data_IF_938383957689
#
_entry.id   IF_938383957689
#
_cell.length_a   1.000
_cell.length_b   1.000
_cell.length_c   1.000
_cell.angle_alpha   90.00
_cell.angle_beta   90.00
_cell.angle_gamma   90.00
#
_symmetry.space_group_name_H-M   'P 1'
#
loop_
_entity.id
_entity.type
_entity.pdbx_description
1 polymer ?
#
# COMPACT_ATOMS: atom_id res chain seq x y z
N UNK A 1 35.26 20.67 -2.72
CA UNK A 1 34.35 19.03 -2.72
C UNK A 1 34.66 18.61 -1.63
N UNK A 2 34.65 19.49 -0.08
CA UNK A 2 34.32 18.82 0.96
C UNK A 2 33.00 19.72 1.88
N UNK A 3 32.77 21.03 1.52
CA UNK A 3 31.81 21.23 1.68
C UNK A 3 30.58 20.77 1.27
N UNK A 4 30.86 20.05 0.31
CA UNK A 4 29.42 19.53 -0.52
C UNK A 4 29.69 18.18 -0.25
N UNK A 5 30.25 17.39 0.41
CA UNK A 5 30.42 16.06 0.96
C UNK A 5 29.73 16.44 2.07
N UNK A 6 29.75 17.57 3.17
CA UNK A 6 29.27 17.83 4.55
C UNK A 6 27.75 17.98 4.29
N UNK A 7 27.06 18.89 3.56
CA UNK A 7 26.19 19.79 3.43
C UNK A 7 25.25 18.20 2.85
N UNK A 8 25.73 17.49 2.02
CA UNK A 8 24.95 16.33 1.68
C UNK A 8 24.79 15.39 2.43
N UNK A 9 25.83 15.04 3.64
CA UNK A 9 25.77 13.97 4.45
C UNK A 9 24.89 14.53 5.69
N UNK A 10 24.57 15.38 5.55
CA UNK A 10 23.73 16.32 6.93
C UNK A 10 22.41 16.24 6.11
N UNK A 11 21.79 16.27 5.30
CA UNK A 11 20.49 16.32 4.39
C UNK A 11 20.40 14.68 4.60
N UNK A 12 21.28 14.09 4.23
CA UNK A 12 21.00 12.76 3.79
C UNK A 12 20.47 12.09 4.95
N UNK A 13 21.53 12.22 6.14
CA UNK A 13 21.59 11.59 7.76
C UNK A 13 19.85 12.28 7.95
N UNK A 14 19.77 13.24 7.77
CA UNK A 14 18.14 14.19 8.27
C UNK A 14 16.90 13.06 7.41
N UNK A 15 17.73 12.73 6.05
CA UNK A 15 15.85 12.66 5.44
C UNK A 15 16.12 11.22 5.67
N UNK A 16 16.79 9.86 5.91
CA UNK A 16 17.04 8.53 6.78
C UNK A 16 16.13 8.29 7.32
N UNK A 17 16.64 9.38 8.61
CA UNK A 17 15.99 9.32 9.87
C UNK A 17 14.57 9.79 9.62
N UNK A 18 14.00 10.52 8.74
CA UNK A 18 12.53 11.73 8.87
C UNK A 18 11.98 10.05 8.08
N UNK A 19 12.50 9.72 6.84
CA UNK A 19 11.65 8.96 6.13
C UNK A 19 11.66 7.22 7.09
N UNK A 20 12.68 7.02 7.90
CA UNK A 20 12.41 5.94 8.40
C UNK A 20 11.19 5.94 9.38
N UNK A 21 10.98 7.25 10.56
CA UNK A 21 10.21 7.64 11.17
C UNK A 21 8.74 7.06 10.48
N UNK A 22 9.13 8.76 9.37
CA UNK A 22 7.23 8.23 8.59
C UNK A 22 6.63 6.70 8.14
N UNK A 23 7.54 6.13 7.77
CA UNK A 23 7.85 4.75 7.48
C UNK A 23 7.02 3.74 8.45
N UNK A 24 7.51 3.86 9.32
CA UNK A 24 7.36 2.87 10.50
C UNK A 24 5.67 3.85 11.52
N UNK A 25 5.53 4.92 11.19
CA UNK A 25 4.08 5.71 11.32
C UNK A 25 3.04 5.09 10.19
N UNK A 26 3.40 5.38 8.97
CA UNK A 26 2.33 4.54 7.90
C UNK A 26 2.45 3.52 7.67
N UNK A 27 3.81 2.25 7.88
CA UNK A 27 3.60 1.09 8.11
C UNK A 27 2.45 0.36 9.06
N UNK A 28 2.46 0.87 10.29
CA UNK A 28 2.04 1.22 11.41
C UNK A 28 0.32 1.18 11.18
N UNK A 29 -0.37 1.97 10.52
CA UNK A 29 -1.63 2.56 10.25
C UNK A 29 -2.01 1.21 8.89
N UNK A 30 -0.67 1.28 8.29
CA UNK A 30 -1.55 0.14 7.52
C UNK A 30 -1.64 -1.51 7.62
N UNK A 31 -0.98 -1.78 8.86
CA UNK A 31 -1.04 -2.77 9.64
C UNK A 31 -2.46 -2.69 10.05
N UNK A 32 -2.82 -2.28 10.59
CA UNK A 32 -4.03 -1.73 11.44
C UNK A 32 -5.70 -2.02 9.95
N UNK A 33 -4.84 -1.61 9.21
CA UNK A 33 -6.22 -1.71 7.84
C UNK A 33 -6.47 -2.32 7.71
N UNK A 34 -5.09 -3.38 7.42
CA UNK A 34 -4.82 -4.97 6.51
C UNK A 34 -5.51 -6.26 8.08
N UNK A 35 -5.40 -5.48 9.55
CA UNK A 35 -6.06 -6.33 10.46
C UNK A 35 -7.11 -6.28 10.33
N UNK A 36 -7.77 -5.26 10.00
CA UNK A 36 -8.92 -4.86 10.00
C UNK A 36 -9.81 -5.89 8.89
N UNK A 37 -9.23 -5.46 7.62
CA UNK A 37 -9.74 -6.55 6.56
C UNK A 37 -9.97 -7.75 6.57
N UNK A 38 -8.60 -8.17 7.88
CA UNK A 38 -8.75 -10.21 7.74
C UNK A 38 -9.36 -10.24 8.95
N UNK A 39 -10.07 -9.07 9.59
CA UNK A 39 -10.96 -9.62 10.96
C UNK A 39 -12.30 -9.96 10.36
N UNK A 40 -12.49 -8.82 9.17
CA UNK A 40 -13.68 -9.17 7.90
C UNK A 40 -13.47 -10.16 7.12
N UNK A 41 -12.45 -11.44 7.69
CA UNK A 41 -12.82 -12.45 6.46
C UNK A 41 -12.13 -12.21 5.56
N UNK A 42 -11.80 -10.64 4.77
CA UNK A 42 -11.48 -10.15 3.22
C UNK A 42 -10.51 -10.93 3.01
N UNK A 43 -9.08 -11.06 3.52
CA UNK A 43 -8.07 -11.33 3.40
C UNK A 43 -7.73 -12.26 4.69
N UNK A 44 -7.19 -13.64 4.52
CA UNK A 44 -6.19 -14.69 5.21
C UNK A 44 -5.05 -13.74 5.72
N UNK A 45 -5.10 -14.25 7.30
CA UNK A 45 -4.33 -13.61 8.06
C UNK A 45 -2.42 -13.81 7.70
N UNK A 46 -2.22 -15.41 7.08
CA UNK A 46 -1.36 -15.44 6.77
C UNK A 46 -0.63 -14.21 5.30
N UNK A 47 -1.83 -13.83 4.91
CA UNK A 47 -1.04 -13.05 3.35
C UNK A 47 -0.47 -10.85 4.16
N UNK A 48 -0.83 -10.95 5.43
CA UNK A 48 -0.77 -9.61 6.03
C UNK A 48 0.80 -9.09 5.39
N UNK A 49 1.66 -9.77 5.92
CA UNK A 49 2.75 -9.51 5.95
C UNK A 49 3.56 -9.40 4.68
N UNK A 50 3.14 -10.40 3.48
CA UNK A 50 3.25 -10.15 2.40
C UNK A 50 2.71 -9.15 1.54
N UNK A 51 1.33 -8.43 1.84
CA UNK A 51 0.96 -7.55 1.51
C UNK A 51 2.23 -6.30 2.02
N UNK A 52 1.96 -6.13 3.38
CA UNK A 52 2.81 -5.35 3.64
C UNK A 52 4.15 -4.94 3.30
N UNK A 53 4.84 -6.16 2.55
CA UNK A 53 6.04 -5.65 1.63
C UNK A 53 5.78 -5.60 0.94
N UNK A 54 4.53 -5.93 0.32
CA UNK A 54 4.52 -5.36 -1.18
C UNK A 54 4.17 -3.53 -1.24
N UNK A 55 3.92 -2.76 -0.12
CA UNK A 55 3.29 -1.63 -0.11
C UNK A 55 4.16 -0.81 0.17
N UNK A 56 5.57 -1.45 0.95
CA UNK A 56 6.50 -1.05 1.29
C UNK A 56 7.21 0.30 -0.33
N UNK A 57 7.41 -0.82 -1.38
CA UNK A 57 8.00 0.86 -2.53
C UNK A 57 6.98 1.66 -2.77
N UNK A 58 5.84 1.24 -2.45
CA UNK A 58 4.54 2.42 -2.66
C UNK A 58 4.81 3.69 -1.80
N UNK A 59 5.11 3.28 -0.90
CA UNK A 59 5.27 4.32 0.42
C UNK A 59 6.53 4.95 0.36
N UNK A 60 7.62 4.13 -0.24
CA UNK A 60 9.14 5.28 -0.60
C UNK A 60 8.65 5.55 -1.49
N UNK A 61 7.85 5.29 -2.47
CA UNK A 61 8.12 6.21 -3.87
C UNK A 61 7.56 7.80 -3.28
N UNK A 62 6.44 7.76 -2.18
CA UNK A 62 5.72 8.87 -1.87
C UNK A 62 6.54 9.83 -0.39
N UNK A 63 7.26 8.77 0.42
CA UNK A 63 7.62 9.51 1.56
C UNK A 63 9.30 10.20 1.10
N UNK A 64 9.46 9.72 -0.11
CA UNK A 64 10.95 9.67 0.10
C UNK A 64 11.21 11.47 -0.63
N UNK A 65 9.92 12.07 -1.15
CA UNK A 65 10.14 13.51 -1.94
C UNK A 65 9.93 14.46 -0.76
N UNK A 66 8.33 13.49 0.05
CA UNK A 66 8.25 14.80 0.99
C UNK A 66 9.45 14.27 2.28
N UNK A 67 10.20 13.41 2.35
CA UNK A 67 11.53 13.15 3.29
C UNK A 67 12.13 13.93 3.38
N UNK A 68 12.48 14.10 1.44
CA UNK A 68 13.19 15.34 1.07
C UNK A 68 13.28 16.73 1.67
N UNK A 69 12.07 17.23 1.35
CA UNK A 69 11.59 18.47 1.31
C UNK A 69 11.91 18.92 2.74
N UNK A 70 11.18 18.05 3.39
CA UNK A 70 11.51 18.37 4.93
C UNK A 70 12.59 18.50 5.27
N UNK A 71 13.46 17.22 5.12
CA UNK A 71 15.42 16.97 5.32
C UNK A 71 16.09 18.25 4.54
N UNK A 72 15.76 18.96 3.88
CA UNK A 72 16.38 20.05 3.53
C UNK A 72 15.65 21.48 4.25
N UNK A 73 14.66 21.20 5.01
CA UNK A 73 14.59 22.47 5.82
C UNK A 73 15.13 22.37 7.28
N UNK A 74 14.94 21.33 7.51
CA UNK A 74 15.71 20.71 8.63
C UNK A 74 17.36 21.00 9.18
N UNK A 75 18.15 20.37 8.13
CA UNK A 75 18.95 20.72 7.48
C UNK A 75 19.79 21.71 7.49
N UNK A 76 19.13 22.42 6.72
CA UNK A 76 19.37 23.97 6.43
C UNK A 76 19.11 24.90 7.68
N UNK A 77 17.68 24.97 7.99
CA UNK A 77 17.62 25.53 9.66
C UNK A 77 18.56 25.22 10.42
N UNK A 78 18.56 23.65 10.77
CA UNK A 78 19.78 24.03 11.66
C UNK A 78 21.64 24.67 11.46
N UNK A 79 21.90 24.41 10.13
CA UNK A 79 23.26 24.73 10.03
C UNK A 79 22.79 26.61 10.36
N UNK A 80 21.88 27.34 9.84
CA UNK A 80 21.75 28.80 9.93
C UNK A 80 21.50 28.69 11.81
N UNK A 81 20.77 27.88 12.51
CA UNK A 81 20.93 28.41 13.86
C UNK A 81 22.30 28.08 14.51
N UNK A 82 23.29 27.33 13.91
CA UNK A 82 24.24 27.31 14.55
C UNK A 82 25.14 28.00 14.07
N UNK A 83 25.16 29.20 13.21
CA UNK A 83 25.63 30.28 12.58
C UNK A 83 26.88 29.82 11.30
N UNK A 84 26.24 28.55 11.08
CA UNK A 84 27.24 27.70 10.45
C UNK A 84 27.44 28.15 8.41
N UNK A 85 25.97 27.95 8.83
CA UNK A 85 25.43 28.89 6.70
C UNK A 85 26.12 30.41 7.13
N UNK A 86 26.15 31.09 8.10
CA UNK A 86 26.92 32.29 7.96
C UNK A 86 28.26 32.81 7.09
N UNK A 87 29.20 31.94 8.00
CA UNK A 87 30.35 31.14 7.96
C UNK A 87 30.49 30.86 6.63
N UNK A 88 29.54 29.75 5.89
CA UNK A 88 30.23 29.75 4.65
C UNK A 88 29.60 30.54 3.61
N UNK A 89 28.81 31.28 3.97
CA UNK A 89 28.81 32.51 3.04
C UNK A 89 29.75 33.43 3.10
N UNK A 90 30.34 34.09 4.19
CA UNK A 90 31.74 34.23 4.68
C UNK A 90 33.20 34.09 3.52
N UNK A 91 33.09 32.66 3.60
CA UNK A 91 34.01 31.90 2.53
C UNK A 91 33.38 31.89 1.02
N UNK A 92 32.36 32.43 1.04
CA UNK A 92 32.18 32.92 -0.97
C UNK A 92 30.78 31.48 -1.36
N UNK A 93 30.69 30.57 -0.25
CA UNK A 93 29.61 29.90 -0.65
C UNK A 93 28.49 30.40 -0.97
N UNK A 94 27.94 31.19 -1.89
CA UNK A 94 26.32 32.13 -1.87
C UNK A 94 25.52 31.40 -2.34
N UNK A 95 24.33 31.79 -1.89
CA UNK A 95 22.91 30.72 -2.16
C UNK A 95 22.64 30.53 -3.12
N UNK A 96 23.37 30.56 -4.53
CA UNK A 96 23.75 29.96 -5.86
C UNK A 96 24.10 28.97 -5.92
N UNK A 97 24.83 28.84 -5.14
CA UNK A 97 25.87 27.17 -5.09
C UNK A 97 25.11 26.35 -4.28
N UNK A 98 24.31 26.98 -2.82
CA UNK A 98 23.56 26.18 -2.48
C UNK A 98 22.57 25.46 -2.65
N UNK A 99 21.47 26.40 -3.86
CA UNK A 99 20.68 25.82 -5.27
C UNK A 99 21.26 24.88 -5.95
N UNK A 100 22.20 24.98 -6.13
CA UNK A 100 22.33 24.35 -7.14
C UNK A 100 22.30 23.00 -6.67
N UNK A 101 23.16 23.19 -5.27
CA UNK A 101 23.93 21.83 -4.26
C UNK A 101 22.53 21.05 -4.00
N UNK A 102 21.47 21.71 -3.81
CA UNK A 102 20.57 21.22 -3.24
C UNK A 102 19.96 20.26 -4.94
N UNK A 103 19.73 21.20 -5.25
CA UNK A 103 18.82 20.67 -7.01
C UNK A 103 19.73 19.16 -8.02
N UNK A 104 20.88 19.39 -7.30
CA UNK A 104 22.23 17.82 -7.69
C UNK A 104 21.04 16.76 -6.52
N UNK A 105 21.13 17.55 -5.30
CA UNK A 105 20.43 16.23 -4.52
C UNK A 105 19.48 15.84 -4.90
N UNK A 106 18.32 16.76 -5.65
CA UNK A 106 16.89 16.61 -5.40
C UNK A 106 16.71 15.72 -6.70
N UNK A 107 17.62 15.90 -7.93
CA UNK A 107 18.01 14.77 -9.03
C UNK A 107 18.15 13.66 -8.44
N UNK A 108 19.00 13.39 -7.86
CA UNK A 108 19.36 11.99 -7.24
C UNK A 108 18.26 10.93 -6.25
N UNK A 109 17.50 12.21 -5.58
CA UNK A 109 16.48 11.80 -4.79
C UNK A 109 15.54 11.05 -6.13
N UNK A 110 15.13 12.25 -6.70
CA UNK A 110 14.50 11.54 -7.81
C UNK A 110 14.40 10.44 -8.71
N UNK A 111 15.47 10.43 -9.38
CA UNK A 111 16.04 9.10 -9.84
C UNK A 111 16.05 8.05 -9.08
N UNK A 112 16.18 7.67 -7.75
CA UNK A 112 15.82 6.52 -7.13
C UNK A 112 14.47 6.46 -7.21
N UNK A 113 13.45 7.28 -7.05
CA UNK A 113 11.74 7.17 -6.72
C UNK A 113 11.90 6.81 -8.42
N UNK A 114 12.47 7.25 -9.27
CA UNK A 114 11.75 7.11 -10.92
C UNK A 114 12.07 5.75 -11.00
N UNK A 115 13.35 4.72 -10.24
CA UNK A 115 13.56 3.51 -10.34
C UNK A 115 12.85 2.74 -9.68
N UNK A 116 12.40 3.33 -8.50
CA UNK A 116 11.68 2.44 -7.52
C UNK A 116 10.14 2.20 -8.64
N UNK A 117 9.50 3.12 -9.26
CA UNK A 117 8.21 3.39 -9.66
C UNK A 117 8.49 2.50 -11.09
N UNK A 118 9.38 2.55 -12.39
CA UNK A 118 9.70 2.04 -13.33
C UNK A 118 9.71 0.26 -12.91
N UNK A 119 10.36 -0.33 -12.27
CA UNK A 119 10.63 -1.68 -11.38
C UNK A 119 9.45 -2.21 -10.38
N UNK A 120 9.45 -1.07 -9.72
CA UNK A 120 8.62 -1.80 -8.61
C UNK A 120 7.31 -2.34 -8.75
N UNK A 121 6.49 -0.51 -9.08
CA UNK A 121 5.21 -0.67 -9.42
C UNK A 121 4.43 -1.82 -10.39
N UNK A 122 4.92 -2.24 -11.62
CA UNK A 122 4.32 -3.57 -12.37
C UNK A 122 4.41 -4.86 -11.64
N UNK A 123 5.46 -4.49 -10.88
CA UNK A 123 5.87 -6.45 -10.04
C UNK A 123 4.65 -6.16 -9.03
N UNK A 124 4.40 -5.29 -8.34
CA UNK A 124 3.35 -5.03 -7.13
C UNK A 124 2.18 -5.24 -7.95
N UNK A 125 1.76 -4.57 -8.80
CA UNK A 125 0.33 -4.83 -9.08
C UNK A 125 0.29 -6.64 -9.72
N UNK A 126 1.02 -7.00 -10.44
CA UNK A 126 0.67 -8.30 -11.15
C UNK A 126 0.67 -9.30 -9.76
N UNK A 127 1.71 -9.32 -8.63
CA UNK A 127 1.60 -9.97 -7.48
C UNK A 127 0.42 -9.60 -6.60
N UNK A 128 -0.07 -8.62 -6.58
CA UNK A 128 -1.49 -8.13 -5.43
C UNK A 128 -2.52 -8.54 -6.72
N UNK A 129 -2.44 -8.36 -7.34
CA UNK A 129 -4.04 -9.09 -8.27
C UNK A 129 -3.78 -10.67 -8.53
N UNK A 130 -3.07 -11.04 -8.45
CA UNK A 130 -2.78 -12.60 -8.38
C UNK A 130 -3.23 -13.21 -6.60
N UNK A 131 -2.39 -12.90 -5.81
CA UNK A 131 -2.97 -12.53 -4.61
C UNK A 131 -4.38 -12.77 -4.20
N UNK A 132 -4.71 -11.58 -4.53
CA UNK A 132 -6.12 -11.49 -4.68
C UNK A 132 -7.34 -11.96 -5.61
N UNK A 133 -6.76 -12.79 -6.77
CA UNK A 133 -7.95 -13.82 -7.17
C UNK A 133 -7.67 -15.36 -7.05
N UNK A 134 -6.59 -15.73 -6.38
CA UNK A 134 -6.85 -16.91 -5.45
C UNK A 134 -7.02 -16.73 -4.22
N UNK A 135 -6.52 -15.59 -4.14
CA UNK A 135 -7.90 -15.40 -2.68
C UNK A 135 -8.70 -15.40 -2.78
N UNK A 136 -9.45 -14.78 -3.30
CA UNK A 136 -11.36 -14.55 -4.39
C UNK A 136 -12.18 -15.52 -4.06
N UNK A 137 -11.30 -16.98 -4.71
CA UNK A 137 -12.22 -18.06 -5.09
C UNK A 137 -11.80 -18.95 -3.41
N UNK A 138 -11.02 -18.97 -3.10
CA UNK A 138 -10.69 -19.83 -1.74
C UNK A 138 -11.33 -19.50 -0.47
N UNK A 139 -11.01 -18.26 -0.45
CA UNK A 139 -11.62 -17.09 0.88
C UNK A 139 -12.91 -17.08 0.88
N UNK A 140 -13.90 -17.38 -0.56
CA UNK A 140 -14.99 -17.16 -0.56
C UNK A 140 -15.84 -18.67 0.42
N UNK A 141 -15.31 -19.91 -0.42
CA UNK A 141 -15.54 -21.23 -0.08
C UNK A 141 -15.18 -21.63 1.70
N UNK A 142 -13.83 -20.99 2.42
CA UNK A 142 -13.26 -20.97 3.67
C UNK A 142 -14.10 -19.98 4.44
N UNK A 143 -15.16 -18.58 4.16
CA UNK A 143 -15.38 -17.52 4.82
C UNK A 143 -17.31 -17.93 4.91
N UNK A 144 -17.78 -18.91 4.08
CA UNK A 144 -19.09 -19.25 4.38
C UNK A 144 -19.39 -19.70 5.82
N UNK A 145 -19.84 -18.89 6.49
CA UNK A 145 -20.29 -19.28 7.44
C UNK A 145 -21.77 -19.84 6.77
N UNK A 146 -22.44 -21.44 7.10
CA UNK A 146 -23.46 -21.73 6.69
C UNK A 146 -24.69 -21.35 8.06
N UNK A 147 -25.78 -21.43 7.39
CA UNK A 147 -26.78 -20.83 7.82
C UNK A 147 -27.21 -19.28 8.31
N UNK A 148 -25.96 -18.37 7.93
CA UNK A 148 -26.03 -17.20 7.45
C UNK A 148 -25.84 -16.04 6.31
N UNK A 149 -26.41 -15.02 6.34
CA UNK A 149 -26.42 -14.28 5.18
C UNK A 149 -25.07 -13.40 5.28
N UNK A 150 -24.56 -13.78 4.13
CA UNK A 150 -22.84 -13.44 3.62
C UNK A 150 -23.14 -11.82 3.07
N UNK A 151 -22.53 -10.53 2.87
CA UNK A 151 -22.62 -9.79 1.58
C UNK A 151 -21.21 -10.41 0.89
N UNK A 152 -20.81 -10.39 -0.30
CA UNK A 152 -19.68 -9.81 -0.76
C UNK A 152 -19.19 -8.88 -0.62
N UNK A 153 -17.90 -8.41 -0.29
CA UNK A 153 -17.34 -6.67 -0.24
C UNK A 153 -17.87 -6.25 -1.65
N UNK A 154 -18.16 -4.99 -1.63
CA UNK A 154 -18.89 -4.13 -2.58
C UNK A 154 -20.00 -3.80 -2.89
N UNK A 155 -20.77 -4.61 -1.76
CA UNK A 155 -22.79 -4.39 -1.17
C UNK A 155 -23.49 -4.82 -2.17
N UNK A 156 -23.28 -5.37 -3.52
CA UNK A 156 -23.86 -5.93 -5.01
C UNK A 156 -24.48 -7.08 -4.64
N UNK A 157 -23.56 -7.82 -4.05
CA UNK A 157 -24.28 -9.40 -3.62
C UNK A 157 -24.52 -10.54 -2.62
N UNK A 158 -25.49 -11.03 -2.20
CA UNK A 158 -25.79 -11.30 -1.16
C UNK A 158 -26.10 -12.96 -1.23
N UNK A 159 -25.49 -13.61 -0.44
CA UNK A 159 -25.70 -14.91 -0.70
C UNK A 159 -25.63 -16.06 0.47
N UNK A 160 -26.57 -16.55 1.04
CA UNK A 160 -26.92 -17.83 1.63
C UNK A 160 -26.87 -18.85 1.32
N UNK A 161 -25.65 -19.86 2.32
CA UNK A 161 -25.74 -21.31 2.14
C UNK A 161 -25.93 -22.19 3.39
N UNK A 162 -27.20 -23.34 2.94
CA UNK A 162 -27.88 -23.61 4.18
C UNK A 162 -27.11 -24.67 5.23
N UNK A 163 -26.52 -25.35 3.86
CA UNK A 163 -25.56 -26.53 4.66
C UNK A 163 -24.11 -26.65 3.68
N UNK A 164 -22.57 -26.95 4.23
CA UNK A 164 -21.78 -27.16 3.53
C UNK A 164 -20.99 -28.47 4.33
N UNK A 165 -20.47 -29.44 2.96
CA UNK A 165 -19.44 -30.73 3.48
C UNK A 165 -18.96 -30.16 4.27
N UNK A 166 -17.96 -31.08 5.27
CA UNK A 166 -16.81 -31.29 5.71
C UNK A 166 -15.74 -30.67 4.86
N UNK A 167 -15.58 -31.07 3.45
CA UNK A 167 -14.43 -30.72 2.90
C UNK A 167 -14.93 -29.46 2.11
N UNK A 168 -15.65 -28.51 1.91
CA UNK A 168 -15.87 -27.71 1.50
C UNK A 168 -16.13 -27.72 0.26
N UNK A 169 -16.52 -28.74 -0.03
CA UNK A 169 -16.57 -28.93 -2.03
C UNK A 169 -18.29 -29.10 -2.38
N UNK A 170 -18.87 -29.20 -1.35
CA UNK A 170 -20.32 -29.22 -2.26
C UNK A 170 -21.58 -27.80 -1.18
N UNK A 171 -21.82 -27.17 -1.67
CA UNK A 171 -22.72 -26.22 -0.89
C UNK A 171 -24.74 -27.05 -1.47
N UNK A 172 -25.25 -26.79 -0.04
CA UNK A 172 -26.27 -27.17 -0.66
C UNK A 172 -27.38 -26.13 -0.16
N UNK A 173 -28.60 -25.79 -0.88
CA UNK A 173 -29.79 -25.22 -1.09
C UNK A 173 -28.95 -23.08 -0.63
N UNK A 174 -28.35 -22.95 -1.85
CA UNK A 174 -27.63 -22.14 -2.23
C UNK A 174 -28.60 -20.83 -2.77
N UNK A 175 -28.82 -19.55 -2.28
CA UNK A 175 -29.64 -18.33 -2.38
C UNK A 175 -28.63 -17.24 -3.06
N UNK A 176 -28.71 -17.01 -3.83
CA UNK A 176 -27.94 -15.38 -4.68
C UNK A 176 -28.34 -14.69 -4.83
N UNK A 177 -28.73 -13.15 -4.47
CA UNK A 177 -28.89 -12.28 -4.44
C UNK A 177 -27.96 -11.53 -5.35
N UNK A 178 -28.19 -10.85 -6.60
CA UNK A 178 -27.18 -10.33 -7.24
C UNK A 178 -27.65 -8.28 -7.90
N UNK A 179 -27.58 -7.50 -7.34
CA UNK A 179 -28.03 -6.25 -7.82
C UNK A 179 -27.17 -5.70 -8.80
N UNK A 180 -27.71 -5.79 -9.80
CA UNK A 180 -27.51 -5.39 -11.55
C UNK A 180 -27.95 -4.17 -11.60
N UNK A 181 -27.38 -2.70 -11.85
CA UNK A 181 -27.58 -1.69 -12.30
C UNK A 181 -27.59 -1.66 -13.54
N UNK A 182 -29.30 -1.55 -14.53
CA UNK A 182 -29.12 -1.31 -15.91
C UNK A 182 -30.14 0.22 -15.49
N UNK A 183 -29.64 0.93 -16.46
CA UNK A 183 -30.29 2.05 -16.84
C UNK A 183 -31.37 2.56 -16.02
N UNK A 184 -31.28 3.13 -14.72
CA UNK A 184 -32.20 3.91 -13.96
C UNK A 184 -33.44 3.42 -12.98
N UNK A 185 -33.02 1.61 -13.11
CA UNK A 185 -33.82 0.78 -12.22
C UNK A 185 -32.80 -0.25 -11.87
N UNK A 186 -32.75 -0.24 -9.91
CA UNK A 186 -32.78 -1.29 -9.59
C UNK A 186 -33.11 -2.82 -9.38
N UNK A 187 -32.52 -3.74 -10.52
CA UNK A 187 -33.12 -4.61 -10.03
C UNK A 187 -32.04 -5.59 -9.76
N UNK A 188 -33.03 -6.29 -9.20
CA UNK A 188 -32.64 -7.90 -8.36
C UNK A 188 -33.02 -9.18 -9.03
N UNK A 189 -31.47 -9.37 -9.70
CA UNK A 189 -31.21 -10.68 -10.49
C UNK A 189 -31.30 -12.06 -8.73
N UNK A 190 -31.86 -13.35 -8.42
CA UNK A 190 -32.39 -14.03 -7.37
C UNK A 190 -31.79 -15.06 -8.57
N UNK A 191 -30.90 -16.20 -8.08
CA UNK A 191 -30.59 -17.17 -8.68
C UNK A 191 -30.63 -18.67 -6.99
N UNK A 192 -31.72 -19.12 -7.39
CA UNK A 192 -31.51 -20.38 -6.47
C UNK A 192 -30.90 -21.33 -7.13
N UNK A 193 -30.67 -22.72 -6.15
CA UNK A 193 -29.70 -23.72 -6.27
C UNK A 193 -29.61 -24.49 -5.60
N UNK A 194 -30.41 -25.95 -5.62
CA UNK A 194 -30.05 -26.96 -4.82
C UNK A 194 -28.59 -27.56 -4.54
N UNK A 195 -27.85 -27.40 -5.11
CA UNK A 195 -26.37 -27.67 -5.06
C UNK A 195 -25.26 -27.12 -5.94
N UNK A 196 -24.30 -26.57 -5.53
CA UNK A 196 -23.51 -26.28 -6.31
C UNK A 196 -21.96 -27.07 -5.86
N UNK A 197 -21.24 -27.47 -6.95
CA UNK A 197 -19.45 -28.10 -7.00
C UNK A 197 -19.04 -27.03 -6.91
N UNK A 198 -17.91 -26.74 -6.13
CA UNK A 198 -16.89 -25.98 -6.12
C UNK A 198 -15.49 -26.75 -7.04
N UNK A 199 -16.00 -26.88 -8.58
CA UNK A 199 -14.86 -26.86 -9.33
C UNK A 199 -13.65 -26.49 -9.42
N UNK A 200 -12.50 -26.97 -8.46
CA UNK A 200 -10.89 -25.99 -8.52
C UNK A 200 -10.46 -26.84 -9.75
N UNK A 201 -10.20 -26.06 -10.92
CA UNK A 201 -9.44 -26.12 -11.91
C UNK A 201 -7.82 -26.35 -11.75
N UNK A 202 -6.98 -27.01 -11.93
CA UNK A 202 -5.96 -27.05 -12.00
C UNK A 202 -4.86 -26.34 -12.35
#
# INVERSE_FOLDING_TARGET
>A
MLIFRYLSKEVFVTLISLTAILLLIFMSNQLVLYLNRAASGQIPGIFILKLMMLELPNLLSLLLPLGFYVALLVAYGRLYAENEMTVLQACGYGPGRLLKHSFVMACGVYLVVLIIMLWGSPYIYTQRALLLRTTGVQTLIQTIVPGRFNAIPGGRQIFYVESMNRDHTVAENIFLAQNTPKEGDEQWDILWADKAFAQTDP
#
